data_IF_531371674739
#
_entry.id   IF_531371674739
#
_cell.length_a   1.000
_cell.length_b   1.000
_cell.length_c   1.000
_cell.angle_alpha   90.00
_cell.angle_beta   90.00
_cell.angle_gamma   90.00
#
_symmetry.space_group_name_H-M   'P 1'
#
loop_
_entity.id
_entity.type
_entity.pdbx_description
1 polymer ?
#
# COMPACT_ATOMS: atom_id res chain seq x y z
N UNK A 1 -8.36 -12.80 -24.91
CA UNK A 1 -7.74 -11.31 -25.79
C UNK A 1 -6.52 -11.51 -24.92
N UNK A 2 -5.24 -11.64 -25.91
CA UNK A 2 -3.82 -11.67 -25.64
C UNK A 2 -3.58 -10.14 -26.12
N UNK A 3 -3.38 -9.16 -24.99
CA UNK A 3 -2.90 -7.75 -25.32
C UNK A 3 -1.44 -8.08 -26.29
N UNK A 4 -0.83 -6.91 -26.44
CA UNK A 4 0.93 -6.83 -27.44
C UNK A 4 1.40 -6.71 -25.46
N UNK A 5 2.88 -7.24 -25.93
CA UNK A 5 3.60 -6.47 -25.13
C UNK A 5 3.88 -5.25 -24.23
N UNK A 6 3.57 -4.55 -25.47
CA UNK A 6 3.91 -3.05 -25.38
C UNK A 6 2.67 -2.71 -24.81
N UNK A 7 1.22 -3.35 -24.51
CA UNK A 7 0.03 -2.68 -23.71
C UNK A 7 0.11 -3.15 -22.79
N UNK A 8 0.43 -4.29 -22.62
CA UNK A 8 0.72 -5.51 -20.64
C UNK A 8 2.21 -4.33 -20.27
N UNK A 9 2.66 -3.74 -20.74
CA UNK A 9 3.82 -3.28 -20.03
C UNK A 9 2.84 -1.64 -19.55
N UNK A 10 1.99 -1.17 -20.53
CA UNK A 10 1.90 0.20 -20.44
C UNK A 10 0.58 -0.38 -19.23
N UNK A 11 -0.15 -1.23 -19.09
CA UNK A 11 -1.38 -1.60 -18.00
C UNK A 11 -0.63 -1.69 -16.78
N UNK A 12 0.83 -2.75 -16.66
CA UNK A 12 1.25 -2.93 -15.49
C UNK A 12 1.82 -1.21 -14.71
N UNK A 13 2.76 -0.47 -15.94
CA UNK A 13 2.96 0.49 -15.20
C UNK A 13 2.03 1.51 -14.53
N UNK A 14 0.56 1.22 -15.58
CA UNK A 14 -0.61 2.47 -14.43
C UNK A 14 -1.17 1.51 -13.55
N UNK A 15 -1.05 0.28 -13.28
CA UNK A 15 -1.59 -0.34 -12.40
C UNK A 15 -0.10 0.35 -10.67
N UNK A 16 0.91 0.24 -10.93
CA UNK A 16 1.74 0.28 -10.25
C UNK A 16 1.64 2.05 -9.78
N UNK A 17 1.69 2.86 -11.06
CA UNK A 17 1.01 4.16 -10.57
C UNK A 17 0.00 4.33 -9.96
N UNK A 18 -0.98 3.90 -10.54
CA UNK A 18 -2.45 3.88 -8.87
C UNK A 18 -2.08 3.31 -7.59
N UNK A 19 -1.57 2.20 -7.48
CA UNK A 19 -1.07 1.54 -6.32
C UNK A 19 -0.45 2.68 -5.23
N UNK A 20 1.23 3.22 -6.16
CA UNK A 20 1.66 4.46 -5.60
C UNK A 20 1.15 5.95 -5.33
N UNK A 21 -0.03 5.91 -6.12
CA UNK A 21 -1.25 6.92 -5.96
C UNK A 21 -1.73 7.39 -4.49
N UNK A 22 -2.01 6.09 -3.88
CA UNK A 22 -2.62 6.10 -2.67
C UNK A 22 -1.82 6.06 -1.84
N UNK A 23 -0.47 5.21 -1.96
CA UNK A 23 0.16 5.25 -0.38
C UNK A 23 1.13 6.07 -0.52
N UNK A 24 1.72 6.76 -1.59
CA UNK A 24 2.94 7.83 -1.33
C UNK A 24 2.04 9.24 -0.63
N UNK A 25 0.98 9.65 -1.31
CA UNK A 25 0.43 10.80 -0.62
C UNK A 25 0.27 10.44 1.12
N UNK A 26 -0.61 8.73 1.31
CA UNK A 26 -0.99 8.70 2.51
C UNK A 26 0.34 8.70 3.80
N UNK A 27 0.99 8.31 2.89
CA UNK A 27 3.00 8.34 4.03
C UNK A 27 2.82 9.63 4.24
N UNK A 28 2.76 10.97 2.99
CA UNK A 28 3.52 12.07 3.30
C UNK A 28 2.47 12.99 4.06
N UNK A 29 1.62 12.93 3.66
CA UNK A 29 0.41 13.56 4.68
C UNK A 29 0.30 13.43 6.22
N UNK A 30 1.07 12.19 6.45
CA UNK A 30 1.38 11.88 7.92
C UNK A 30 2.30 12.84 8.64
N UNK A 31 3.53 12.78 7.56
CA UNK A 31 4.63 13.74 8.09
C UNK A 31 4.06 14.69 8.55
N UNK A 32 3.10 15.39 7.98
CA UNK A 32 2.66 17.13 8.15
C UNK A 32 1.89 16.74 9.84
N UNK A 33 0.78 15.64 9.60
CA UNK A 33 0.30 15.54 11.13
C UNK A 33 0.19 14.57 12.16
N UNK A 34 2.23 14.08 12.33
CA UNK A 34 2.45 13.19 12.85
C UNK A 34 1.93 13.04 14.55
N UNK A 35 2.04 13.98 15.22
CA UNK A 35 1.65 13.83 16.54
C UNK A 35 0.06 13.55 16.02
N UNK A 36 -0.57 13.61 15.85
CA UNK A 36 -2.26 13.27 15.23
C UNK A 36 -2.71 11.86 15.18
N UNK A 37 -1.64 11.78 13.87
CA UNK A 37 -1.11 10.06 13.77
C UNK A 37 -0.63 8.97 14.94
N UNK A 38 0.28 9.70 15.54
CA UNK A 38 0.89 8.91 16.68
C UNK A 38 -0.56 8.68 17.55
N UNK A 39 -1.23 9.87 17.99
CA UNK A 39 -2.48 9.93 18.93
C UNK A 39 -3.40 8.61 18.91
N UNK A 40 -3.45 8.76 17.39
CA UNK A 40 -4.61 7.76 16.79
C UNK A 40 -4.04 6.51 16.68
N UNK A 41 -3.11 5.89 16.75
CA UNK A 41 -2.37 4.75 16.70
C UNK A 41 -2.30 4.81 18.25
N UNK A 42 -1.95 5.11 19.22
CA UNK A 42 -2.46 4.68 20.41
C UNK A 42 -3.71 4.59 21.42
N UNK A 43 -4.25 5.41 20.32
CA UNK A 43 -5.89 5.21 21.15
C UNK A 43 -6.34 3.83 20.49
N UNK A 44 -5.99 3.62 19.69
CA UNK A 44 -5.90 1.67 19.41
C UNK A 44 -5.33 0.39 19.95
N UNK A 45 -4.65 1.16 21.02
CA UNK A 45 -4.13 0.56 22.23
C UNK A 45 -2.32 -0.60 21.24
N UNK A 46 -1.96 0.39 20.21
CA UNK A 46 -0.46 -0.03 19.84
C UNK A 46 0.48 0.60 20.74
N UNK A 47 1.27 -0.13 21.25
CA UNK A 47 2.27 0.55 21.92
C UNK A 47 3.74 1.32 20.96
N UNK A 48 4.44 1.40 21.77
CA UNK A 48 5.22 2.60 20.75
C UNK A 48 4.97 3.43 19.53
N UNK A 49 3.89 3.93 19.53
CA UNK A 49 2.87 4.85 18.98
C UNK A 49 3.54 5.56 17.89
N UNK A 50 4.57 6.63 18.28
CA UNK A 50 5.41 7.20 17.05
C UNK A 50 6.14 6.58 16.68
N UNK A 51 7.08 5.44 17.03
CA UNK A 51 7.50 4.51 16.06
C UNK A 51 6.81 3.82 15.10
N UNK A 52 5.95 3.28 15.31
CA UNK A 52 4.77 2.99 14.47
C UNK A 52 4.48 4.04 13.61
N UNK A 53 4.26 5.51 13.99
CA UNK A 53 3.84 6.34 12.34
C UNK A 53 5.09 6.34 11.85
N UNK A 54 6.45 6.42 12.27
CA UNK A 54 7.35 7.22 12.14
C UNK A 54 7.60 5.27 10.67
N UNK A 55 7.64 3.87 11.24
CA UNK A 55 7.94 2.98 10.17
C UNK A 55 6.52 2.91 9.15
N UNK A 56 5.44 3.74 9.63
CA UNK A 56 4.30 3.30 8.57
C UNK A 56 4.72 4.74 7.43
N UNK A 57 5.14 5.67 7.58
CA UNK A 57 5.37 6.97 6.74
C UNK A 57 6.92 5.98 5.91
N UNK A 58 7.36 5.91 6.55
CA UNK A 58 8.73 5.70 5.33
C UNK A 58 8.16 3.91 4.84
N UNK A 59 7.53 2.79 5.40
CA UNK A 59 6.41 1.92 4.38
C UNK A 59 6.23 2.41 3.02
N UNK A 60 4.62 3.57 3.77
CA UNK A 60 4.07 3.90 2.03
C UNK A 60 4.58 4.85 1.01
N UNK A 61 5.97 5.50 1.67
CA UNK A 61 6.63 6.69 0.70
C UNK A 61 7.51 5.90 0.29
N UNK A 62 8.09 5.21 1.04
CA UNK A 62 9.82 4.45 0.33
C UNK A 62 9.16 3.31 -0.47
N UNK A 63 8.60 2.28 -0.28
CA UNK A 63 7.83 0.84 -1.06
C UNK A 63 6.95 1.73 -2.20
N UNK A 64 6.07 2.18 -1.68
CA UNK A 64 5.59 2.94 -2.81
C UNK A 64 5.92 3.27 -3.87
N UNK A 65 7.00 4.62 -3.71
CA UNK A 65 8.44 4.84 -4.47
C UNK A 65 8.63 3.66 -5.46
N UNK A 66 8.93 2.09 -4.48
CA UNK A 66 10.19 1.86 -5.09
C UNK A 66 8.78 1.05 -6.17
N UNK A 67 7.76 0.53 -5.79
CA UNK A 67 6.55 0.29 -6.75
C UNK A 67 6.23 1.13 -7.95
N UNK A 68 6.34 2.51 -7.58
CA UNK A 68 6.39 3.03 -9.21
C UNK A 68 7.44 3.11 -10.12
N UNK A 69 8.75 3.39 -9.53
CA UNK A 69 9.95 3.22 -10.26
C UNK A 69 10.21 1.62 -10.83
N UNK A 70 9.39 0.89 -10.44
CA UNK A 70 9.61 -0.56 -10.82
C UNK A 70 11.21 -1.32 -10.65
N UNK A 71 11.19 -0.68 -9.27
CA UNK A 71 12.85 -1.43 -8.68
C UNK A 71 12.49 -1.77 -7.43
N UNK A 72 13.11 -3.51 -7.44
CA UNK A 72 12.93 -4.18 -6.47
C UNK A 72 11.29 -5.00 -5.81
N UNK A 73 10.82 -4.76 -7.01
CA UNK A 73 8.83 -4.46 -7.39
C UNK A 73 8.42 -5.64 -6.31
N UNK A 74 8.71 -6.79 -6.96
CA UNK A 74 8.60 -7.93 -5.86
C UNK A 74 8.34 -7.96 -3.88
N UNK A 75 9.52 -7.45 -4.06
CA UNK A 75 10.51 -7.34 -2.23
C UNK A 75 9.21 -6.31 -1.78
N UNK A 76 9.13 -4.90 -2.81
CA UNK A 76 8.63 -3.92 -2.03
C UNK A 76 6.58 -3.90 -2.05
N UNK A 77 6.33 -4.98 -3.21
CA UNK A 77 4.88 -5.29 -2.86
C UNK A 77 4.99 -6.36 -1.50
N UNK A 78 5.45 -6.84 -2.32
CA UNK A 78 4.86 -8.02 -0.68
C UNK A 78 5.08 -7.29 0.32
N UNK A 79 5.99 -6.47 0.88
CA UNK A 79 6.11 -5.90 2.41
C UNK A 79 5.11 -4.88 2.54
N UNK A 80 4.53 -3.97 1.34
CA UNK A 80 3.56 -3.01 1.51
C UNK A 80 2.20 -4.08 1.43
N UNK A 81 1.83 -5.35 0.70
CA UNK A 81 1.05 -6.18 1.02
C UNK A 81 0.98 -6.45 2.86
N UNK A 82 1.96 -7.10 3.15
CA UNK A 82 1.83 -7.83 4.96
C UNK A 82 1.81 -6.11 5.83
N UNK A 83 1.87 -5.08 5.29
CA UNK A 83 1.62 -4.02 5.74
C UNK A 83 0.33 -3.40 5.97
N UNK A 84 -0.67 -3.41 4.32
CA UNK A 84 -1.74 -3.17 4.48
C UNK A 84 -2.58 -4.22 5.50
N UNK A 85 -2.53 -5.56 5.53
CA UNK A 85 -3.11 -6.60 5.87
C UNK A 85 -3.03 -6.04 7.42
N UNK A 86 -1.45 -5.79 8.53
CA UNK A 86 -1.78 -5.93 9.62
C UNK A 86 -2.37 -4.43 9.83
N UNK A 87 -2.47 -3.29 9.19
CA UNK A 87 -2.87 -2.48 9.14
C UNK A 87 -4.73 -2.19 9.49
N UNK A 88 -5.34 -2.83 8.41
CA UNK A 88 -6.41 -3.28 8.52
C UNK A 88 -6.96 -4.00 9.52
N UNK A 89 -6.44 -4.86 9.74
CA UNK A 89 -7.19 -5.83 11.20
C UNK A 89 -7.02 -4.76 12.27
N UNK A 90 -6.05 -3.86 12.85
CA UNK A 90 -5.55 -3.03 13.45
C UNK A 90 -6.93 -1.83 13.26
N UNK A 91 -7.20 -1.11 11.92
CA UNK A 91 -7.59 -0.08 12.24
C UNK A 91 -8.78 0.07 11.28
N UNK A 92 -9.25 -1.25 10.40
CA UNK A 92 -10.67 -1.11 10.10
C UNK A 92 -11.52 -2.17 10.30
N UNK A 93 -11.50 -2.40 12.03
CA UNK A 93 -11.95 -3.44 12.45
C UNK A 93 -13.54 -3.30 13.06
N UNK A 94 -13.77 -3.24 11.58
CA UNK A 94 -14.91 -2.53 11.48
C UNK A 94 -16.62 -4.15 12.09
N UNK A 95 -16.56 -4.86 13.29
CA UNK A 95 -16.90 -5.74 13.77
C UNK A 95 -16.88 -5.31 15.02
N UNK A 96 -15.87 -3.97 15.47
CA UNK A 96 -15.50 -3.52 16.90
C UNK A 96 -15.82 -2.25 16.79
N UNK A 97 -16.74 -1.81 16.15
CA UNK A 97 -17.00 -0.22 16.05
C UNK A 97 -18.38 0.14 16.87
N UNK A 98 -19.24 1.36 16.66
CA UNK A 98 -20.10 1.81 16.94
C UNK A 98 -21.39 1.71 15.71
N UNK A 99 -22.86 1.19 15.41
CA UNK A 99 -23.08 1.05 14.28
C UNK A 99 -23.12 1.94 13.36
N UNK A 100 -23.36 3.63 13.81
CA UNK A 100 -22.59 4.64 12.71
C UNK A 100 -21.36 4.50 12.04
N UNK A 101 -20.44 3.74 12.63
CA UNK A 101 -19.03 3.58 11.58
C UNK A 101 -19.06 2.58 11.46
N UNK A 102 -19.55 1.49 10.94
CA UNK A 102 -19.52 -0.06 10.56
C UNK A 102 -19.12 0.31 9.42
N UNK A 103 -20.50 0.83 7.74
CA UNK A 103 -20.39 0.79 6.88
C UNK A 103 -19.33 1.44 6.55
N UNK A 104 -18.26 2.57 6.76
CA UNK A 104 -17.10 2.93 6.42
C UNK A 104 -15.86 2.21 6.88
N UNK A 105 -15.90 1.68 8.40
CA UNK A 105 -15.02 1.19 8.19
C UNK A 105 -14.75 -0.51 7.10
N UNK A 106 -16.33 -0.98 7.52
CA UNK A 106 -16.12 -2.28 6.32
C UNK A 106 -15.98 -1.61 5.07
N UNK A 107 -16.00 -0.38 4.27
CA UNK A 107 -15.63 -0.06 2.92
C UNK A 107 -14.27 -0.02 3.04
N UNK A 108 -13.67 0.62 4.18
CA UNK A 108 -12.29 0.57 4.63
C UNK A 108 -11.38 -0.64 4.46
N UNK A 109 -11.99 -1.67 4.96
CA UNK A 109 -11.37 -2.84 5.16
C UNK A 109 -11.63 -3.71 3.96
N UNK A 110 -12.65 -3.74 3.36
CA UNK A 110 -12.52 -4.66 1.66
C UNK A 110 -11.67 -4.07 0.77
N UNK A 111 -12.01 -2.71 0.92
CA UNK A 111 -11.14 -1.66 -0.27
C UNK A 111 -9.66 -1.94 -0.28
N UNK A 112 -9.01 -2.16 1.25
CA UNK A 112 -7.55 -2.76 1.57
C UNK A 112 -7.27 -3.95 1.48
N UNK A 113 -8.43 -5.00 1.42
CA UNK A 113 -7.92 -6.34 0.46
C UNK A 113 -8.22 -6.30 -0.75
N UNK A 114 -8.73 -5.32 -1.67
CA UNK A 114 -8.40 -5.41 -2.82
C UNK A 114 -7.10 -4.74 -3.30
N UNK A 115 -6.55 -4.24 -2.29
CA UNK A 115 -5.28 -3.23 -2.87
C UNK A 115 -4.55 -4.45 -2.65
N UNK A 116 -4.22 -5.48 -1.71
CA UNK A 116 -3.84 -6.39 -1.54
C UNK A 116 -3.55 -7.19 -2.37
N UNK A 117 -5.01 -7.62 -3.06
CA UNK A 117 -4.83 -8.53 -4.38
C UNK A 117 -4.41 -7.69 -5.26
N UNK A 118 -4.32 -6.52 -5.30
CA UNK A 118 -3.40 -5.73 -6.73
C UNK A 118 -1.75 -6.09 -6.04
N UNK A 119 -1.39 -5.80 -4.51
CA UNK A 119 0.07 -6.01 -4.36
C UNK A 119 0.21 -7.25 -4.84
N UNK A 120 -0.34 -8.22 -4.32
CA UNK A 120 0.24 -10.04 -4.62
C UNK A 120 0.46 -10.33 -6.33
N UNK A 121 -0.71 -9.71 -7.20
CA UNK A 121 -0.63 -9.36 -8.70
C UNK A 121 0.70 -9.17 -9.24
N UNK A 122 2.03 -8.02 -8.37
CA UNK A 122 2.58 -7.44 -8.57
C UNK A 122 3.85 -8.40 -8.30
N UNK A 123 3.57 -9.34 -6.63
CA UNK A 123 4.41 -10.59 -6.59
C UNK A 123 4.85 -11.36 -7.65
N UNK A 124 3.60 -11.91 -8.09
CA UNK A 124 3.43 -12.95 -8.52
C UNK A 124 4.54 -12.57 -9.71
N UNK A 125 3.76 -11.79 -10.88
CA UNK A 125 4.16 -11.66 -12.02
C UNK A 125 5.34 -10.10 -12.41
N UNK A 126 5.53 -9.57 -11.34
CA UNK A 126 6.60 -8.72 -11.28
C UNK A 126 6.25 -7.14 -12.15
N UNK A 127 6.90 -5.93 -12.35
CA UNK A 127 6.41 -5.08 -12.76
C UNK A 127 6.42 -4.74 -14.00
N UNK A 128 6.47 -5.51 -15.23
CA UNK A 128 6.70 -5.39 -16.37
C UNK A 128 7.68 -4.68 -16.97
N UNK A 129 8.22 -4.36 -18.66
CA UNK A 129 8.84 -4.39 -19.17
C UNK A 129 9.47 -2.50 -18.96
N UNK A 130 8.21 -1.71 -18.48
CA UNK A 130 8.49 -0.71 -18.27
C UNK A 130 8.82 0.14 -16.85
N UNK A 131 9.94 -0.60 -16.03
CA UNK A 131 10.30 -0.78 -14.97
C UNK A 131 12.17 -0.50 -14.55
N UNK A 132 12.49 -0.35 -13.82
CA UNK A 132 14.11 -0.35 -13.27
C UNK A 132 14.37 -2.12 -13.47
N UNK A 133 13.65 -2.55 -13.23
CA UNK A 133 13.48 -4.36 -12.82
C UNK A 133 14.03 -4.78 -14.34
N UNK A 134 12.56 -4.65 -14.96
CA UNK A 134 12.53 -5.02 -16.60
C UNK A 134 13.95 -4.32 -17.30
N UNK A 135 14.22 -3.48 -17.53
CA UNK A 135 15.73 -3.09 -18.17
C UNK A 135 16.80 -3.88 -17.53
N UNK A 136 16.80 -4.31 -15.86
CA UNK A 136 18.13 -5.31 -15.93
C UNK A 136 17.65 -6.53 -16.39
N UNK A 137 16.77 -7.21 -16.98
CA UNK A 137 16.70 -8.30 -16.66
C UNK A 137 16.76 -8.72 -18.77
N UNK A 138 17.02 -7.77 -19.34
CA UNK A 138 17.39 -7.37 -20.84
C UNK A 138 19.01 -7.12 -21.09
#
# INVERSE_FOLDING_TARGET
>A
MNPSIATQNGLSLAGRALIALLFVPAGLSKIGSFAGVAGYIASKGVPLAEVCAAIAIAVEVGLGLLILAGWQTRWAALGLAIFTVVITFIFHAFWAVPPEQVMQQQQAFFKNIAVVGGLLALVAWGPGGYSLDGRRAT
#
